data_IF_577698168474
#
_entry.id   IF_577698168474
#
_cell.length_a   1.000
_cell.length_b   1.000
_cell.length_c   1.000
_cell.angle_alpha   90.00
_cell.angle_beta   90.00
_cell.angle_gamma   90.00
#
_symmetry.space_group_name_H-M   'P 1'
#
loop_
_entity.id
_entity.type
_entity.pdbx_description
1 polymer ?
#
# COMPACT_ATOMS: atom_id res chain seq x y z
N UNK A 1 10.21 11.69 -4.71
CA UNK A 1 10.19 10.27 -3.99
C UNK A 1 8.57 10.63 -3.31
N UNK A 2 7.54 10.35 -3.06
CA UNK A 2 7.03 9.68 -1.71
C UNK A 2 6.80 8.53 -0.91
N UNK A 3 7.03 8.57 0.13
CA UNK A 3 7.41 7.69 1.27
C UNK A 3 5.94 8.14 2.32
N UNK A 4 5.96 6.82 3.23
CA UNK A 4 5.17 6.58 4.21
C UNK A 4 6.17 6.78 5.71
N UNK A 5 5.28 7.43 6.80
CA UNK A 5 6.41 7.33 8.08
C UNK A 5 4.98 6.76 8.66
N UNK A 6 4.87 5.61 9.40
CA UNK A 6 3.99 4.98 10.25
C UNK A 6 4.64 5.32 11.28
N UNK A 7 3.59 5.65 12.45
CA UNK A 7 4.07 5.88 13.96
C UNK A 7 4.31 4.54 14.37
N UNK A 8 5.37 4.68 15.02
CA UNK A 8 6.45 3.53 15.72
C UNK A 8 5.83 2.86 17.00
N UNK A 9 4.61 1.45 16.73
CA UNK A 9 3.92 0.46 17.75
C UNK A 9 5.92 0.43 19.12
N UNK A 10 4.76 0.66 20.15
CA UNK A 10 5.82 0.41 21.02
C UNK A 10 7.02 1.28 21.70
N UNK A 11 7.36 2.28 20.71
CA UNK A 11 8.39 3.44 21.37
C UNK A 11 7.25 4.46 22.42
N UNK A 12 7.94 4.47 23.54
CA UNK A 12 7.56 5.76 24.44
C UNK A 12 7.12 7.09 23.35
N UNK A 13 6.55 8.20 23.81
CA UNK A 13 6.28 9.44 23.15
C UNK A 13 7.28 10.08 22.94
N UNK A 14 8.39 10.47 24.15
CA UNK A 14 9.88 10.87 24.35
C UNK A 14 10.70 10.59 23.50
N UNK A 15 10.64 8.86 22.74
CA UNK A 15 11.41 8.57 22.00
C UNK A 15 10.97 9.02 20.17
N UNK A 16 9.85 9.15 20.26
CA UNK A 16 9.24 9.32 18.73
C UNK A 16 9.84 10.94 18.38
N UNK A 17 10.39 10.92 17.32
CA UNK A 17 11.10 12.40 16.59
C UNK A 17 10.15 13.08 16.24
N UNK A 18 9.41 12.17 15.95
CA UNK A 18 7.71 13.11 15.34
C UNK A 18 6.61 13.31 15.46
N UNK A 19 6.07 12.18 16.77
CA UNK A 19 4.99 12.20 17.42
C UNK A 19 3.67 11.87 16.70
N UNK A 20 3.68 11.50 15.31
CA UNK A 20 2.83 11.87 14.41
C UNK A 20 3.46 10.67 13.14
N UNK A 21 2.44 9.84 12.76
CA UNK A 21 2.12 9.05 11.46
C UNK A 21 2.02 10.18 10.26
N UNK A 22 2.54 9.64 9.16
CA UNK A 22 2.70 10.70 8.04
C UNK A 22 2.77 9.95 6.47
N UNK A 23 2.49 10.86 5.92
CA UNK A 23 3.14 10.89 4.06
C UNK A 23 3.75 11.83 3.77
N UNK A 24 5.49 11.75 3.15
CA UNK A 24 5.74 12.90 3.22
C UNK A 24 6.26 12.72 0.87
N UNK A 25 6.44 13.60 0.73
CA UNK A 25 7.21 14.07 -0.87
C UNK A 25 8.64 14.61 0.03
N UNK A 26 9.44 13.57 -1.13
CA UNK A 26 11.21 14.74 -1.36
C UNK A 26 11.22 14.62 -2.39
N UNK A 27 11.68 15.78 -3.16
CA UNK A 27 12.19 16.83 -4.25
C UNK A 27 13.38 16.01 -4.53
N UNK A 28 13.73 15.94 -5.81
CA UNK A 28 15.33 15.88 -6.31
C UNK A 28 16.10 16.85 -5.41
N UNK A 29 15.41 18.38 -5.24
CA UNK A 29 16.17 19.27 -4.46
C UNK A 29 16.76 19.03 -3.54
N UNK A 30 15.98 18.37 -2.98
CA UNK A 30 16.10 18.17 -0.89
C UNK A 30 15.43 18.09 -1.22
N UNK A 31 13.74 18.88 -0.71
CA UNK A 31 12.62 19.84 -0.61
C UNK A 31 11.80 18.72 0.09
N UNK A 32 12.10 18.73 1.43
CA UNK A 32 11.01 17.48 2.39
C UNK A 32 9.42 18.00 2.67
N UNK A 33 8.54 17.73 2.20
CA UNK A 33 7.01 18.67 1.92
C UNK A 33 6.67 17.31 2.83
N UNK A 34 5.95 17.57 4.16
CA UNK A 34 4.29 16.89 4.51
C UNK A 34 3.44 17.01 3.53
N UNK A 35 2.49 15.72 3.20
CA UNK A 35 1.51 15.88 2.87
C UNK A 35 0.59 15.40 3.39
N UNK A 36 0.47 14.66 3.92
CA UNK A 36 -0.85 14.17 4.82
C UNK A 36 -0.34 13.40 6.37
N UNK A 37 -1.38 13.71 7.26
CA UNK A 37 -1.23 12.76 8.35
C UNK A 37 -2.27 12.16 9.29
N UNK A 38 -3.51 11.93 8.26
CA UNK A 38 -5.04 11.59 8.65
C UNK A 38 -5.09 9.90 9.01
N UNK A 39 -4.08 9.53 8.87
CA UNK A 39 -4.07 8.14 8.84
C UNK A 39 -2.66 7.66 10.11
N UNK A 40 -3.28 6.13 10.79
CA UNK A 40 -2.69 6.67 12.16
C UNK A 40 -1.35 5.80 11.76
N UNK A 41 -1.58 4.39 10.60
CA UNK A 41 0.08 3.54 10.18
C UNK A 41 -0.14 3.28 8.74
N UNK A 42 -0.18 4.21 7.91
CA UNK A 42 0.14 4.78 6.59
C UNK A 42 1.61 3.57 5.95
N UNK A 43 1.17 2.69 5.55
CA UNK A 43 2.14 1.75 4.81
C UNK A 43 2.37 1.76 3.79
N UNK A 44 2.00 0.66 2.87
CA UNK A 44 2.43 0.55 1.32
C UNK A 44 1.64 1.79 0.70
N UNK A 45 2.41 1.97 -0.72
CA UNK A 45 1.87 3.47 -1.32
C UNK A 45 1.85 2.89 -2.85
N UNK A 46 1.06 3.08 -3.46
CA UNK A 46 1.41 3.16 -5.11
C UNK A 46 0.61 4.22 -5.76
N UNK A 47 0.73 4.75 -6.77
CA UNK A 47 0.17 5.85 -7.70
C UNK A 47 -0.53 4.65 -8.59
N UNK A 48 -1.96 5.06 -9.40
CA UNK A 48 -2.34 5.21 -10.25
C UNK A 48 -1.65 4.99 -11.75
N UNK A 49 -2.04 4.44 -12.43
CA UNK A 49 -1.11 4.55 -14.22
C UNK A 49 -0.84 6.09 -14.69
N UNK A 50 -2.14 6.50 -14.23
CA UNK A 50 -2.03 8.44 -15.02
C UNK A 50 -1.35 9.14 -14.10
N UNK A 51 -0.60 8.59 -12.62
CA UNK A 51 -0.81 9.36 -11.98
C UNK A 51 -1.56 10.28 -10.93
N UNK A 52 -2.86 10.25 -11.05
CA UNK A 52 -3.83 10.94 -10.36
C UNK A 52 -4.25 10.80 -9.43
N UNK A 53 -3.85 9.60 -8.86
CA UNK A 53 -4.65 9.14 -7.65
C UNK A 53 -3.55 8.38 -6.79
N UNK A 54 -3.24 8.31 -5.71
CA UNK A 54 -2.48 7.76 -4.99
C UNK A 54 -3.01 7.14 -3.33
N UNK A 55 -2.85 5.51 -3.81
CA UNK A 55 -3.67 4.70 -2.81
C UNK A 55 -2.44 4.46 -1.66
N UNK A 56 -2.92 4.09 -0.41
CA UNK A 56 -2.21 3.92 0.76
C UNK A 56 -2.99 3.26 1.60
N UNK A 57 -2.23 1.90 2.26
CA UNK A 57 -2.80 1.07 3.38
C UNK A 57 -2.62 1.06 4.44
N UNK A 58 -3.51 1.57 4.80
CA UNK A 58 -3.66 1.64 6.57
C UNK A 58 -3.59 0.74 7.96
N UNK A 59 -2.50 0.12 8.16
CA UNK A 59 -2.10 -0.97 8.49
C UNK A 59 -2.97 -1.15 10.14
N UNK A 60 -3.27 -0.36 10.77
CA UNK A 60 -3.73 0.13 12.13
C UNK A 60 -3.90 0.87 12.87
N UNK A 61 -5.04 1.12 13.83
CA UNK A 61 -5.83 0.21 14.69
C UNK A 61 -7.05 -0.24 13.89
N UNK A 62 -7.69 0.50 12.51
CA UNK A 62 -8.24 0.75 11.64
C UNK A 62 -7.54 0.09 10.74
N UNK A 63 -7.82 -0.82 10.34
CA UNK A 63 -7.54 -1.17 8.66
C UNK A 63 -8.27 -1.16 7.63
N UNK A 64 -7.55 0.01 6.39
CA UNK A 64 -8.47 0.24 5.20
C UNK A 64 -7.67 0.15 4.25
N UNK A 65 -8.08 0.58 2.89
CA UNK A 65 -7.60 1.13 1.61
C UNK A 65 -8.19 2.23 2.09
N UNK A 66 -7.14 3.84 1.29
CA UNK A 66 -7.15 4.82 1.35
C UNK A 66 -6.49 5.09 0.11
N UNK A 67 -7.38 6.11 -0.54
CA UNK A 67 -6.94 7.02 -1.90
C UNK A 67 -6.71 8.69 -1.23
N UNK A 68 -6.10 9.47 -2.36
CA UNK A 68 -5.99 10.54 -2.34
C UNK A 68 -5.80 11.14 -4.02
N UNK A 69 -6.81 12.29 -4.09
CA UNK A 69 -5.97 12.94 -5.31
C UNK A 69 -5.25 13.29 -5.54
N UNK A 70 -4.28 13.32 -6.48
CA UNK A 70 -2.73 14.30 -6.86
C UNK A 70 -2.89 15.42 -7.58
N UNK A 71 -2.65 16.77 -7.00
CA UNK A 71 -2.72 17.70 -7.95
C UNK A 71 -1.70 17.99 -8.75
N UNK A 72 -1.87 18.83 -9.60
CA UNK A 72 -1.03 18.93 -10.59
C UNK A 72 0.43 19.64 -10.14
N UNK A 73 0.62 20.12 -8.87
CA UNK A 73 1.53 20.59 -7.93
C UNK A 73 2.29 19.24 -6.99
N UNK A 74 1.53 18.24 -7.13
CA UNK A 74 2.21 16.50 -6.64
C UNK A 74 1.49 16.79 -4.78
N UNK A 75 0.43 17.40 -4.63
CA UNK A 75 -0.39 17.88 -3.11
C UNK A 75 -1.41 16.55 -3.43
N UNK A 76 -1.59 16.11 -2.17
CA UNK A 76 -2.55 15.36 -1.88
C UNK A 76 -3.56 15.92 -1.05
N UNK A 77 -4.78 15.74 -2.38
CA UNK A 77 -6.00 16.13 -1.97
C UNK A 77 -7.30 15.36 -1.79
N UNK A 78 -8.35 15.54 -1.62
CA UNK A 78 -9.15 15.10 -1.75
C UNK A 78 -9.34 13.45 -1.00
N UNK A 79 -8.79 13.54 -0.12
CA UNK A 79 -8.67 12.15 1.06
C UNK A 79 -10.00 11.45 1.31
N UNK A 80 -10.23 9.94 0.65
CA UNK A 80 -10.85 9.11 0.91
C UNK A 80 -10.66 7.68 1.41
N UNK A 81 -11.84 7.08 2.64
CA UNK A 81 -11.49 5.80 2.41
C UNK A 81 -12.15 5.18 1.31
N UNK A 82 -11.29 3.99 0.84
CA UNK A 82 -11.80 3.14 -0.44
C UNK A 82 -12.25 2.37 0.20
N UNK A 83 -12.25 1.04 0.95
CA UNK A 83 -13.02 -0.09 1.75
C UNK A 83 -12.38 0.08 3.11
N UNK A 84 -13.07 -0.64 4.07
CA UNK A 84 -12.11 -1.65 5.17
C UNK A 84 -11.83 -3.09 4.96
N UNK A 85 -10.55 -2.99 5.46
CA UNK A 85 -9.91 -4.26 4.99
C UNK A 85 -10.09 -5.15 6.79
N UNK A 86 -10.76 -5.54 7.61
CA UNK A 86 -11.36 -5.92 8.73
C UNK A 86 -9.87 -7.01 9.03
N UNK A 87 -9.77 -6.72 10.17
CA UNK A 87 -8.87 -7.89 10.92
C UNK A 87 -9.61 -9.34 10.73
N UNK A 88 -8.83 -10.81 10.38
CA UNK A 88 -9.61 -11.88 10.73
C UNK A 88 -9.55 -12.27 12.26
N UNK A 89 -9.68 -13.45 12.42
CA UNK A 89 -10.39 -14.20 14.42
C UNK A 89 -9.40 -13.61 15.04
N UNK A 90 -7.69 -13.84 14.48
CA UNK A 90 -6.40 -13.72 15.39
C UNK A 90 -6.03 -12.58 15.46
N UNK A 91 -6.70 -11.15 14.79
CA UNK A 91 -6.69 -9.95 14.74
C UNK A 91 -4.97 -9.51 14.03
N UNK A 92 -4.36 -8.88 14.48
CA UNK A 92 -3.02 -8.32 13.60
C UNK A 92 -1.98 -9.86 13.42
N UNK A 93 -2.40 -11.08 14.30
CA UNK A 93 -1.47 -12.05 13.77
C UNK A 93 -2.19 -12.96 12.16
N UNK A 94 -3.30 -12.61 12.16
CA UNK A 94 -3.77 -12.88 10.73
C UNK A 94 -3.63 -11.98 9.46
N UNK A 95 -2.44 -11.14 9.91
CA UNK A 95 -1.94 -10.12 8.54
C UNK A 95 -2.65 -8.72 8.74
N UNK A 96 -2.04 -7.50 8.16
CA UNK A 96 -2.44 -6.48 8.35
C UNK A 96 -2.32 -5.97 6.84
N UNK A 97 -2.98 -4.93 6.32
CA UNK A 97 -2.54 -4.06 4.85
C UNK A 97 -0.81 -3.18 5.20
N UNK A 98 -0.15 -3.83 3.90
CA UNK A 98 1.07 -3.55 4.11
C UNK A 98 1.49 -3.64 3.07
N UNK A 99 2.17 -4.20 2.30
CA UNK A 99 2.66 -3.92 0.71
C UNK A 99 1.61 -3.63 -0.55
N UNK A 100 1.45 -2.55 -0.98
CA UNK A 100 0.30 -2.09 -2.13
C UNK A 100 1.06 -1.95 -3.07
N UNK A 101 0.17 -2.56 -4.27
CA UNK A 101 0.76 -2.25 -5.85
C UNK A 101 -0.74 -2.33 -6.89
N UNK A 102 0.06 -1.80 -8.13
CA UNK A 102 -0.95 -1.45 -9.12
C UNK A 102 -0.77 -2.11 -10.47
N UNK A 103 -1.75 -3.37 -11.32
CA UNK A 103 -1.37 -3.73 -12.61
C UNK A 103 -1.64 -2.54 -13.15
N UNK A 104 -1.00 -2.87 -14.99
CA UNK A 104 -1.01 -2.06 -15.95
C UNK A 104 -3.22 -1.38 -16.29
N UNK A 105 -3.56 -2.63 -15.60
CA UNK A 105 -5.00 -2.83 -15.97
C UNK A 105 -5.75 -1.46 -14.64
N UNK A 106 -4.79 -1.29 -13.83
CA UNK A 106 -5.51 -0.54 -12.71
C UNK A 106 -5.63 -1.06 -11.57
N UNK A 107 -6.02 -2.81 -11.68
CA UNK A 107 -6.23 -3.28 -10.48
C UNK A 107 -5.53 -3.00 -9.43
N UNK A 108 -6.02 -3.01 -8.20
CA UNK A 108 -4.93 -3.03 -7.02
C UNK A 108 -4.65 -3.65 -6.19
N UNK A 109 -3.68 -4.04 -5.85
CA UNK A 109 -3.32 -5.41 -4.34
C UNK A 109 -2.51 -5.07 -3.72
N UNK A 110 -3.78 -5.69 -2.33
CA UNK A 110 -2.99 -4.99 -0.84
C UNK A 110 -2.20 -6.37 -0.39
N UNK A 111 -1.29 -6.65 0.32
CA UNK A 111 -1.53 -7.01 1.22
C UNK A 111 -2.26 -7.11 2.27
N UNK A 112 -3.04 -7.96 3.10
CA UNK A 112 -4.11 -8.11 4.20
C UNK A 112 -4.28 -9.18 5.26
N UNK A 113 -5.03 -9.31 5.79
CA UNK A 113 -5.29 -10.38 6.75
C UNK A 113 -6.19 -11.60 5.21
N UNK A 114 -5.31 -12.54 5.84
CA UNK A 114 -5.51 -13.83 5.02
C UNK A 114 -5.06 -14.00 3.62
N UNK A 115 -4.61 -12.80 3.15
CA UNK A 115 -3.57 -12.92 1.58
C UNK A 115 -3.26 -11.60 1.17
N UNK A 116 -3.74 -11.66 -0.31
CA UNK A 116 -3.94 -10.43 -0.86
C UNK A 116 -5.11 -10.19 -1.73
N UNK A 117 -5.46 -9.14 -0.87
CA UNK A 117 -6.70 -8.42 -1.61
C UNK A 117 -6.86 -7.45 -2.77
N UNK A 118 -7.40 -8.18 -3.66
CA UNK A 118 -7.57 -7.72 -5.49
C UNK A 118 -9.05 -6.44 -5.52
N UNK A 119 -8.66 -5.21 -5.84
CA UNK A 119 -10.13 -4.62 -6.48
C UNK A 119 -9.60 -4.15 -7.67
N UNK A 120 -10.72 -4.14 -8.54
CA UNK A 120 -10.27 -3.84 -10.01
C UNK A 120 -10.55 -2.02 -9.73
N UNK A 121 -10.56 -1.20 -11.30
CA UNK A 121 -9.94 -0.37 -11.68
C UNK A 121 -10.77 0.96 -11.13
N UNK A 122 -12.35 0.37 -10.58
CA UNK A 122 -13.44 1.14 -9.97
C UNK A 122 -13.04 0.85 -8.51
N UNK A 123 -12.58 0.23 -8.29
CA UNK A 123 -12.38 0.20 -6.61
C UNK A 123 -13.58 -1.19 -6.25
N UNK A 124 -13.77 -1.99 -7.05
CA UNK A 124 -14.61 -3.18 -6.25
C UNK A 124 -14.13 -3.91 -6.05
N UNK A 125 -14.11 -4.88 -5.05
CA UNK A 125 -13.40 -5.50 -4.33
C UNK A 125 -13.66 -7.08 -5.00
N UNK A 126 -12.19 -7.11 -5.86
CA UNK A 126 -12.59 -9.04 -7.14
C UNK A 126 -12.63 -10.05 -5.68
N UNK A 127 -11.81 -10.32 -4.77
CA UNK A 127 -11.64 -10.90 -3.71
C UNK A 127 -10.00 -11.23 -3.47
N UNK A 128 -10.04 -12.07 -2.65
CA UNK A 128 -8.75 -12.12 -1.78
C UNK A 128 -7.79 -13.78 -2.50
N UNK A 129 -6.50 -13.48 -2.61
CA UNK A 129 -5.46 -14.35 -3.05
C UNK A 129 -4.99 -15.10 -1.70
N UNK A 130 -5.29 -16.22 -1.23
CA UNK A 130 -5.04 -16.93 -0.03
C UNK A 130 -3.70 -17.29 -0.80
N UNK A 131 -2.60 -17.44 0.58
CA UNK A 131 -1.45 -17.63 0.65
C UNK A 131 -0.83 -18.43 1.58
N UNK A 132 -0.21 -19.66 1.79
CA UNK A 132 0.15 -20.54 2.77
C UNK A 132 1.17 -19.94 3.82
N UNK A 133 1.44 -18.28 4.12
CA UNK A 133 1.56 -17.89 4.66
C UNK A 133 1.34 -16.37 4.68
N UNK A 134 1.47 -15.61 5.83
CA UNK A 134 0.88 -14.21 5.99
C UNK A 134 2.21 -13.70 4.65
N UNK A 135 1.33 -12.42 3.45
CA UNK A 135 2.62 -12.00 3.18
C UNK A 135 2.47 -10.24 3.41
N UNK A 136 3.55 -9.60 3.52
CA UNK A 136 4.04 -8.71 3.46
C UNK A 136 4.21 -7.38 2.26
N UNK A 137 4.79 -7.95 1.30
CA UNK A 137 4.95 -7.08 0.39
C UNK A 137 4.83 -7.87 -0.88
N UNK A 138 4.50 -7.07 -2.39
CA UNK A 138 4.44 -7.96 -3.90
C UNK A 138 5.13 -6.61 -4.90
N UNK A 139 5.37 -7.78 -5.76
CA UNK A 139 6.06 -6.46 -6.62
C UNK A 139 5.90 -7.69 -8.39
N UNK A 140 6.07 -7.42 -8.97
CA UNK A 140 5.79 -7.86 -10.58
C UNK A 140 7.28 -8.13 -11.38
N UNK A 141 7.52 -8.94 -12.01
CA UNK A 141 9.27 -9.33 -12.85
C UNK A 141 8.51 -10.35 -13.63
N UNK A 142 9.66 -10.75 -13.92
CA UNK A 142 10.54 -11.64 -15.78
C UNK A 142 9.72 -10.66 -16.73
N UNK A 143 10.65 -11.09 -17.72
CA UNK A 143 10.47 -10.16 -18.99
C UNK A 143 9.05 -10.08 -19.62
N UNK A 144 8.16 -10.11 -19.27
CA UNK A 144 6.89 -9.68 -19.76
C UNK A 144 5.71 -9.08 -18.47
N UNK A 145 6.88 -8.88 -17.07
CA UNK A 145 5.92 -8.60 -16.45
C UNK A 145 4.37 -9.05 -15.58
N UNK A 146 4.52 -10.64 -15.92
CA UNK A 146 3.49 -10.72 -15.80
C UNK A 146 3.69 -11.69 -14.32
N UNK A 147 4.48 -12.20 -14.06
CA UNK A 147 4.95 -13.10 -12.35
C UNK A 147 4.87 -12.05 -11.29
N UNK A 148 4.04 -11.99 -10.39
CA UNK A 148 4.18 -11.34 -8.87
C UNK A 148 4.53 -12.31 -8.24
N UNK A 149 5.76 -11.37 -7.65
CA UNK A 149 6.40 -11.92 -6.26
C UNK A 149 5.77 -11.52 -5.25
N UNK A 150 5.82 -12.69 -4.12
CA UNK A 150 5.24 -12.27 -2.73
C UNK A 150 6.11 -12.59 -1.82
N UNK A 151 6.82 -11.90 -1.30
CA UNK A 151 7.37 -11.71 0.02
C UNK A 151 6.08 -12.01 1.25
N UNK A 152 6.89 -13.08 1.68
CA UNK A 152 5.67 -13.41 3.14
C UNK A 152 6.91 -13.71 4.39
N UNK A 153 6.76 -14.49 5.39
CA UNK A 153 7.49 -14.58 7.11
C UNK A 153 8.21 -15.61 6.53
N UNK A 154 8.37 -16.86 5.84
CA UNK A 154 9.90 -17.09 5.22
C UNK A 154 10.01 -17.54 3.91
N UNK A 155 8.97 -17.20 3.34
CA UNK A 155 8.98 -17.61 1.83
C UNK A 155 9.09 -16.86 0.73
N UNK A 156 9.14 -16.67 -0.35
CA UNK A 156 8.97 -16.06 -1.21
C UNK A 156 8.39 -16.52 -2.75
N UNK A 157 6.88 -16.42 -2.77
CA UNK A 157 5.96 -17.14 -3.68
C UNK A 157 6.02 -16.67 -4.94
N UNK A 158 5.65 -16.82 -6.49
CA UNK A 158 5.15 -16.17 -7.19
C UNK A 158 4.03 -16.73 -7.80
N UNK A 159 3.25 -16.01 -8.58
CA UNK A 159 1.68 -16.05 -9.47
C UNK A 159 2.11 -15.50 -10.44
N UNK A 160 1.43 -16.37 -11.46
CA UNK A 160 0.98 -15.85 -12.55
C UNK A 160 -0.20 -14.88 -12.68
N UNK A 161 -0.02 -13.91 -13.49
CA UNK A 161 -1.28 -12.70 -13.50
C UNK A 161 -1.66 -12.13 -15.03
N UNK A 162 -3.26 -12.41 -15.13
CA UNK A 162 -3.44 -12.15 -16.66
C UNK A 162 -3.25 -10.69 -16.93
N UNK A 163 -2.62 -9.62 -16.41
CA UNK A 163 -2.32 -8.40 -16.30
C UNK A 163 -1.10 -8.50 -15.91
N UNK A 164 -0.14 -7.78 -16.60
CA UNK A 164 0.99 -7.35 -16.37
C UNK A 164 0.96 -6.07 -15.00
N UNK A 165 1.94 -6.16 -14.38
CA UNK A 165 2.65 -5.04 -13.03
C UNK A 165 3.05 -4.04 -14.08
N UNK A 166 2.62 -2.36 -13.59
CA UNK A 166 3.21 -1.25 -14.06
C UNK A 166 4.52 -1.43 -14.30
N UNK A 167 5.25 -1.30 -15.40
CA UNK A 167 6.80 -1.12 -15.48
C UNK A 167 7.50 -0.15 -14.73
N UNK A 168 8.42 -0.60 -13.31
CA UNK A 168 8.95 0.57 -12.98
C UNK A 168 9.77 1.53 -13.72
N UNK A 169 10.01 2.63 -14.22
CA UNK A 169 10.10 3.40 -14.87
C UNK A 169 11.79 4.05 -14.28
N UNK A 170 12.60 4.07 -15.08
CA UNK A 170 13.80 4.16 -14.43
C UNK A 170 14.11 5.67 -15.18
#
# INVERSE_FOLDING_TARGET
LYFTDPDKKGLPEEEKELGYAAIFRLRPDGELTLLARDMNHPNGLAFSRDHKSLYVSNSRPDPHLHAYDVSSSGELINSRRVCEMPYGPAGELDGVPDGLKLDADGNIYSTGSGGIWVWDADENLLGVVELPELPANLGWGDSDNRTMFVTARTSVYRLRTTAPGIPVQH
#
